data_IF_890176869937
#
_entry.id   IF_890176869937
#
_cell.length_a   1.000
_cell.length_b   1.000
_cell.length_c   1.000
_cell.angle_alpha   90.00
_cell.angle_beta   90.00
_cell.angle_gamma   90.00
#
_symmetry.space_group_name_H-M   'P 1'
#
loop_
_entity.id
_entity.type
_entity.pdbx_description
1 polymer ?
#
# COMPACT_ATOMS: atom_id res chain seq x y z
N UNK A 1 9.98 31.36 -14.94
CA UNK A 1 9.53 30.71 -14.57
C UNK A 1 8.31 29.41 -14.51
N UNK A 2 8.79 28.25 -14.34
CA UNK A 2 8.22 27.27 -15.35
C UNK A 2 7.55 26.60 -14.63
N UNK A 3 6.01 26.33 -15.48
CA UNK A 3 4.84 26.10 -14.55
C UNK A 3 4.69 24.57 -14.36
N UNK A 4 5.04 23.86 -13.19
CA UNK A 4 4.88 22.54 -13.06
C UNK A 4 3.33 22.13 -13.39
N UNK A 5 3.05 21.48 -14.92
CA UNK A 5 1.44 21.68 -15.00
C UNK A 5 1.18 20.13 -14.49
N UNK A 6 0.72 19.91 -12.78
CA UNK A 6 -0.42 19.07 -12.68
C UNK A 6 -0.57 17.54 -12.96
N UNK A 7 0.29 17.20 -12.53
CA UNK A 7 0.61 15.38 -12.43
C UNK A 7 -0.72 14.98 -11.13
N UNK A 8 -1.73 15.66 -10.65
CA UNK A 8 -2.31 15.80 -9.32
C UNK A 8 -3.77 15.95 -9.96
N UNK A 9 -4.84 15.25 -9.70
CA UNK A 9 -6.31 14.89 -10.87
C UNK A 9 -6.15 14.31 -11.98
N UNK A 10 -6.03 13.01 -11.97
CA UNK A 10 -7.03 12.18 -12.99
C UNK A 10 -8.15 11.82 -12.67
N UNK A 11 -9.35 12.30 -13.04
CA UNK A 11 -10.77 12.07 -12.65
C UNK A 11 -11.03 10.66 -12.62
N UNK A 12 -10.12 10.09 -13.51
CA UNK A 12 -10.04 8.22 -13.94
C UNK A 12 -9.66 7.49 -12.73
N UNK A 13 -8.92 7.99 -11.55
CA UNK A 13 -8.32 7.35 -10.52
C UNK A 13 -9.77 7.57 -9.22
N UNK A 14 -10.26 8.58 -9.51
CA UNK A 14 -11.44 8.27 -8.46
C UNK A 14 -12.76 7.19 -8.92
N UNK A 15 -12.44 6.61 -9.95
CA UNK A 15 -13.57 6.12 -10.48
C UNK A 15 -13.31 4.38 -10.63
N UNK A 16 -14.04 4.27 -9.34
CA UNK A 16 -13.71 2.45 -9.33
C UNK A 16 -13.96 2.04 -7.87
N UNK A 17 -14.58 1.15 -7.59
CA UNK A 17 -14.48 0.64 -5.74
C UNK A 17 -13.62 0.78 -5.32
N UNK A 18 -13.41 1.73 -3.76
CA UNK A 18 -12.76 2.27 -2.92
C UNK A 18 -11.68 1.20 -2.72
N UNK A 19 -12.22 -0.28 -2.45
CA UNK A 19 -11.29 -1.44 -2.04
C UNK A 19 -11.60 -2.28 -3.14
N UNK A 20 -10.06 -3.20 -3.42
CA UNK A 20 -9.92 -4.35 -4.21
C UNK A 20 -9.57 -5.63 -3.55
N UNK A 21 -10.13 -6.74 -3.51
CA UNK A 21 -9.79 -7.74 -2.73
C UNK A 21 -9.26 -8.97 -3.63
N UNK A 22 -8.25 -9.69 -3.59
CA UNK A 22 -7.62 -10.42 -4.74
C UNK A 22 -7.04 -11.39 -3.76
N UNK A 23 -6.89 -12.68 -4.34
CA UNK A 23 -6.43 -13.84 -3.15
C UNK A 23 -7.21 -14.54 -2.38
N UNK A 24 -6.75 -15.62 -2.14
CA UNK A 24 -7.59 -16.68 -1.46
C UNK A 24 -8.07 -16.16 0.34
N UNK A 25 -9.58 -16.40 0.88
CA UNK A 25 -10.01 -16.06 2.05
C UNK A 25 -9.37 -17.04 3.02
N UNK A 26 -9.08 -15.82 3.83
CA UNK A 26 -8.47 -16.20 5.21
C UNK A 26 -6.84 -16.79 4.91
N UNK A 27 -6.14 -16.21 3.46
CA UNK A 27 -4.75 -16.24 3.81
C UNK A 27 -4.48 -15.12 4.78
N UNK A 28 -2.89 -14.90 4.80
CA UNK A 28 -2.57 -13.69 5.21
C UNK A 28 -2.63 -12.75 4.62
N UNK A 29 -3.44 -11.76 5.59
CA UNK A 29 -3.77 -10.64 4.99
C UNK A 29 -2.53 -9.37 4.57
N UNK A 30 -2.80 -8.55 3.22
CA UNK A 30 -2.10 -7.86 3.50
C UNK A 30 -2.78 -6.27 2.51
N UNK A 31 -2.84 -5.58 3.66
CA UNK A 31 -4.00 -4.06 3.25
C UNK A 31 -2.91 -3.11 2.16
N UNK A 32 -3.29 -2.12 1.47
CA UNK A 32 -2.63 -1.46 0.62
C UNK A 32 -3.27 -0.39 0.83
N UNK A 33 -2.49 0.97 1.29
CA UNK A 33 -3.31 2.26 1.01
C UNK A 33 -2.44 2.35 -0.20
N UNK A 34 -2.98 3.12 -1.58
CA UNK A 34 -2.88 3.56 -2.72
C UNK A 34 -2.78 5.12 -2.63
N UNK A 35 -2.06 6.17 -2.77
CA UNK A 35 -2.41 7.19 -2.94
C UNK A 35 -2.55 7.61 -4.26
N UNK A 36 -2.22 6.38 -5.40
CA UNK A 36 -2.62 7.07 -6.30
C UNK A 36 -3.51 6.82 -7.28
N UNK A 37 -4.31 5.42 -6.47
CA UNK A 37 -5.49 4.55 -6.78
C UNK A 37 -4.66 3.97 -7.89
N UNK A 38 -5.54 2.53 -7.85
CA UNK A 38 -5.26 1.71 -8.57
C UNK A 38 -5.44 2.16 -10.18
N UNK A 39 -4.64 1.78 -11.38
CA UNK A 39 -4.39 1.97 -12.76
C UNK A 39 -6.01 2.14 -13.13
N UNK A 40 -6.52 2.55 -14.30
CA UNK A 40 -7.36 2.15 -14.85
C UNK A 40 -8.44 1.18 -14.74
N UNK A 41 -7.94 0.18 -14.38
CA UNK A 41 -8.56 -1.14 -14.37
C UNK A 41 -9.11 -1.66 -13.24
N UNK A 42 -10.22 -2.23 -13.39
CA UNK A 42 -10.83 -3.27 -12.32
C UNK A 42 -10.77 -3.68 -11.23
N UNK A 43 -9.37 -4.26 -11.37
CA UNK A 43 -8.09 -5.25 -10.44
C UNK A 43 -7.02 -4.85 -10.01
N UNK A 44 -6.11 -5.73 -9.67
CA UNK A 44 -4.78 -5.14 -8.93
C UNK A 44 -3.75 -5.39 -10.09
N UNK A 45 -2.74 -4.86 -10.62
CA UNK A 45 -1.75 -4.47 -11.77
C UNK A 45 -1.04 -5.97 -11.39
N UNK A 46 -0.69 -6.36 -12.97
CA UNK A 46 -0.67 -7.80 -13.29
C UNK A 46 0.53 -7.96 -12.52
N UNK A 47 1.74 -7.46 -12.06
CA UNK A 47 2.73 -7.71 -11.15
C UNK A 47 2.48 -8.30 -9.75
N UNK A 48 1.57 -8.25 -9.34
CA UNK A 48 0.85 -8.58 -7.74
C UNK A 48 0.63 -10.04 -7.81
N UNK A 49 0.50 -10.77 -9.19
CA UNK A 49 -0.27 -11.82 -9.60
C UNK A 49 0.61 -12.63 -8.37
N UNK A 50 1.59 -12.93 -8.07
CA UNK A 50 2.67 -13.68 -7.44
C UNK A 50 2.18 -13.32 -6.10
N UNK A 51 1.91 -11.97 -5.32
CA UNK A 51 1.81 -11.82 -4.26
C UNK A 51 0.66 -12.22 -4.13
N UNK A 52 -0.57 -12.34 -4.73
CA UNK A 52 -1.93 -12.95 -4.40
C UNK A 52 -1.83 -14.20 -4.22
N UNK A 53 -1.49 -15.14 -4.92
CA UNK A 53 -0.98 -16.43 -4.54
C UNK A 53 -0.99 -16.89 -3.16
N UNK A 54 0.09 -16.52 -2.46
CA UNK A 54 0.05 -16.47 -0.86
C UNK A 54 -0.51 -15.09 0.04
N UNK A 55 -1.30 -14.49 -0.58
CA UNK A 55 -1.73 -13.12 0.22
C UNK A 55 -3.18 -12.82 0.01
N UNK A 56 -3.92 -13.13 1.04
CA UNK A 56 -5.03 -11.78 0.97
C UNK A 56 -5.00 -10.34 0.65
N UNK A 57 -5.08 -9.87 -0.40
CA UNK A 57 -4.79 -8.40 -0.64
C UNK A 57 -5.99 -7.47 -0.59
N UNK A 58 -6.06 -6.43 0.22
CA UNK A 58 -7.02 -5.57 0.06
C UNK A 58 -6.43 -4.06 -0.26
N UNK A 59 -6.50 -3.87 -1.04
CA UNK A 59 -6.45 -2.64 -1.59
C UNK A 59 -7.10 -1.81 -1.97
N UNK A 60 -6.99 -0.50 -0.58
CA UNK A 60 -7.70 0.89 -0.88
C UNK A 60 -7.25 1.99 -1.65
N UNK A 61 -7.63 2.77 -2.57
CA UNK A 61 -7.76 3.82 -3.46
C UNK A 61 -8.22 4.84 -2.96
N UNK A 62 -7.19 5.65 -2.10
CA UNK A 62 -7.02 6.62 -1.22
C UNK A 62 -7.95 8.25 -2.24
N UNK A 63 -7.56 7.95 -3.24
CA UNK A 63 -8.62 9.07 -4.06
C UNK A 63 -9.73 8.69 -3.99
N UNK A 64 -10.48 7.71 -3.93
CA UNK A 64 -12.13 7.25 -3.91
C UNK A 64 -12.56 7.83 -2.28
N UNK A 65 -13.31 8.26 -2.06
CA UNK A 65 -14.17 9.02 -0.80
C UNK A 65 -14.15 7.31 -0.31
N UNK A 66 -13.99 7.49 0.83
CA UNK A 66 -14.56 6.60 2.01
C UNK A 66 -13.41 5.53 2.23
N UNK A 67 -12.50 5.55 1.44
CA UNK A 67 -11.25 4.78 1.14
C UNK A 67 -10.79 4.17 2.83
N UNK A 68 -10.07 5.54 2.81
CA UNK A 68 -9.36 5.54 4.15
C UNK A 68 -10.35 5.00 5.47
N UNK A 69 -11.55 5.70 5.61
CA UNK A 69 -12.40 4.82 6.48
C UNK A 69 -12.75 3.76 6.40
N UNK A 70 -12.81 3.29 5.34
CA UNK A 70 -12.68 1.87 5.09
C UNK A 70 -11.88 0.81 5.72
N UNK A 71 -10.56 1.38 5.78
CA UNK A 71 -9.63 0.49 6.10
C UNK A 71 -9.30 0.84 7.61
N UNK A 72 -9.63 1.68 8.08
CA UNK A 72 -9.13 2.42 9.69
C UNK A 72 -10.42 1.20 10.10
N UNK A 73 -12.21 0.80 9.61
CA UNK A 73 -12.96 -0.11 10.04
C UNK A 73 -12.48 -1.28 9.85
N UNK A 74 -11.88 -1.65 9.19
CA UNK A 74 -10.99 -2.79 8.80
C UNK A 74 -10.09 -3.66 9.80
N UNK A 75 -9.39 -2.22 10.23
CA UNK A 75 -8.30 -2.54 11.42
C UNK A 75 -8.77 -2.60 12.76
N UNK A 76 -10.10 -2.15 12.77
CA UNK A 76 -10.70 -1.67 14.31
C UNK A 76 -11.78 -3.40 14.41
N UNK A 77 -12.37 -3.90 12.99
CA UNK A 77 -12.38 -5.65 13.40
C UNK A 77 -12.23 -6.26 12.00
N UNK A 78 -11.34 -6.49 12.43
CA UNK A 78 -10.43 -8.20 11.50
C UNK A 78 -10.72 -9.09 11.08
N UNK A 79 -12.38 -9.56 11.61
CA UNK A 79 -12.91 -10.53 11.78
C UNK A 79 -12.98 -11.07 10.23
N UNK A 80 -13.15 -10.22 9.33
CA UNK A 80 -12.78 -10.31 7.77
C UNK A 80 -11.17 -10.81 7.29
N UNK A 81 -10.19 -10.28 8.17
CA UNK A 81 -9.51 -10.58 7.75
C UNK A 81 -8.33 -11.98 8.47
N UNK A 82 -9.12 -12.71 9.13
CA UNK A 82 -8.23 -13.98 9.56
C UNK A 82 -7.20 -13.78 10.70
N UNK A 83 -6.85 -12.98 11.04
CA UNK A 83 -5.70 -12.45 12.10
C UNK A 83 -5.42 -11.13 12.07
N UNK A 84 -3.73 -10.59 12.54
CA UNK A 84 -3.42 -9.50 12.15
C UNK A 84 -2.72 -9.58 10.55
N UNK A 85 -2.32 -8.28 10.59
CA UNK A 85 -2.39 -8.26 9.26
C UNK A 85 -1.27 -6.90 8.79
N UNK A 86 -0.55 -7.23 7.28
CA UNK A 86 0.70 -6.10 7.01
C UNK A 86 0.32 -5.09 6.47
N UNK A 87 0.41 -3.86 6.81
CA UNK A 87 0.38 -2.67 6.15
C UNK A 87 1.18 -2.19 4.81
N UNK A 88 0.93 -1.83 4.01
CA UNK A 88 1.76 -1.27 3.09
C UNK A 88 1.05 -0.29 2.47
N UNK A 89 2.43 1.34 2.62
CA UNK A 89 1.73 2.79 1.78
C UNK A 89 2.89 2.76 0.80
N UNK A 90 2.42 4.16 0.08
CA UNK A 90 3.58 4.53 -0.72
C UNK A 90 3.61 6.05 -0.43
N UNK A 91 4.39 6.86 -0.71
CA UNK A 91 4.75 8.59 -1.26
C UNK A 91 3.84 9.19 -0.28
N UNK A 92 3.10 9.57 -0.06
CA UNK A 92 2.05 10.66 0.43
C UNK A 92 1.69 10.11 1.73
N UNK A 93 0.93 8.81 0.97
CA UNK A 93 -0.13 7.43 2.36
C UNK A 93 1.04 6.68 3.32
N UNK A 94 2.40 7.29 3.41
CA UNK A 94 3.51 6.82 4.10
C UNK A 94 2.84 7.09 5.54
N UNK A 95 2.88 8.88 5.68
CA UNK A 95 2.45 9.46 7.09
C UNK A 95 1.34 8.67 7.89
N UNK A 96 0.05 8.82 7.12
CA UNK A 96 -1.21 8.53 7.69
C UNK A 96 -1.43 6.88 7.76
N UNK A 97 -0.91 6.44 6.81
CA UNK A 97 -0.04 4.71 7.17
C UNK A 97 1.01 4.42 8.82
N UNK A 98 1.93 5.16 9.17
CA UNK A 98 2.29 5.10 10.29
C UNK A 98 1.63 5.40 11.62
N UNK A 99 0.33 6.55 11.56
CA UNK A 99 -0.31 6.95 12.28
C UNK A 99 -1.64 5.90 12.26
N UNK A 100 -1.99 5.13 11.60
CA UNK A 100 -3.13 4.05 11.04
C UNK A 100 -2.35 2.64 12.26
N UNK A 101 -1.17 2.82 11.75
CA UNK A 101 -0.20 1.37 12.16
C UNK A 101 0.17 1.24 13.80
N UNK A 102 0.11 2.73 14.22
CA UNK A 102 0.56 3.45 15.78
C UNK A 102 -0.91 3.37 16.12
N UNK A 103 -2.01 3.48 16.06
CA UNK A 103 -3.03 3.25 16.75
C UNK A 103 -3.65 1.94 16.26
N UNK A 104 -3.47 1.17 16.19
CA UNK A 104 -4.13 -0.34 15.71
C UNK A 104 -3.18 -1.47 15.77
N UNK A 105 -1.62 -1.22 16.88
CA UNK A 105 -0.86 -2.10 17.19
C UNK A 105 -0.94 -3.13 17.35
N UNK A 106 -2.28 -3.67 18.02
CA UNK A 106 -2.22 -4.52 18.23
C UNK A 106 -2.92 -5.94 17.16
N UNK A 107 -3.55 -5.20 16.10
CA UNK A 107 -3.95 -6.19 14.66
C UNK A 107 -2.82 -5.73 13.73
N UNK A 108 -2.13 -4.23 13.42
CA UNK A 108 -1.25 -4.40 12.63
C UNK A 108 0.19 -5.48 12.84
N UNK A 109 0.81 -6.37 12.52
CA UNK A 109 1.77 -6.91 12.44
C UNK A 109 3.08 -6.27 12.20
N UNK A 110 3.00 -5.54 10.38
CA UNK A 110 3.89 -5.11 9.93
C UNK A 110 3.74 -3.89 9.46
N UNK A 111 4.51 -2.79 8.83
CA UNK A 111 4.28 -1.65 8.22
C UNK A 111 5.57 -1.75 7.04
N UNK A 112 5.07 -1.82 5.60
CA UNK A 112 6.21 -1.65 4.67
C UNK A 112 5.85 -0.42 4.08
N UNK A 113 6.46 0.24 3.73
CA UNK A 113 7.00 1.76 3.40
C UNK A 113 7.83 1.63 1.71
N UNK A 114 7.17 2.72 0.56
CA UNK A 114 7.65 2.43 -0.66
C UNK A 114 7.75 4.34 -0.79
N UNK A 115 8.93 4.92 -1.03
CA UNK A 115 9.36 6.31 -1.21
C UNK A 115 8.70 7.03 -0.23
N UNK A 116 8.66 6.56 1.21
CA UNK A 116 7.72 7.46 2.71
C UNK A 116 8.35 9.21 1.93
N UNK A 117 7.54 10.20 2.03
CA UNK A 117 8.16 11.61 1.82
C UNK A 117 9.03 12.17 2.81
N UNK A 118 8.55 11.34 4.21
CA UNK A 118 9.01 12.03 5.32
C UNK A 118 9.78 10.51 5.96
N UNK A 119 10.65 10.87 7.40
CA UNK A 119 11.34 9.62 7.86
C UNK A 119 10.23 9.20 8.62
N UNK A 120 9.92 7.74 8.80
CA UNK A 120 8.95 7.24 9.59
C UNK A 120 8.84 7.23 10.90
N UNK A 121 7.93 7.68 12.19
CA UNK A 121 7.99 7.92 13.67
C UNK A 121 7.89 6.46 13.98
N UNK A 122 8.58 6.37 15.22
CA UNK A 122 8.93 5.25 15.59
C UNK A 122 7.52 4.45 16.43
N UNK A 123 6.79 3.63 16.06
CA UNK A 123 5.68 3.49 16.65
C UNK A 123 5.94 1.53 17.28
N UNK A 124 5.10 1.14 17.73
CA UNK A 124 5.05 -0.13 18.52
C UNK A 124 4.69 -1.38 16.99
N UNK A 125 5.08 -0.91 15.98
CA UNK A 125 4.78 -2.18 14.67
C UNK A 125 6.38 -2.38 14.19
N UNK A 126 6.52 -3.21 13.81
CA UNK A 126 7.81 -3.55 12.47
C UNK A 126 7.59 -2.49 11.38
N UNK A 127 8.28 -1.11 11.29
CA UNK A 127 8.14 -0.78 10.23
C UNK A 127 9.40 -0.97 9.60
N UNK A 128 9.17 -1.16 8.12
CA UNK A 128 10.26 -1.17 7.24
C UNK A 128 10.21 -0.27 5.86
N UNK A 129 11.10 0.48 5.32
CA UNK A 129 11.42 1.00 4.18
C UNK A 129 11.80 -0.09 3.47
N UNK A 130 10.82 -0.55 2.30
CA UNK A 130 11.00 -1.89 1.68
C UNK A 130 11.48 -1.41 -0.20
N UNK A 131 11.18 -0.28 -0.47
CA UNK A 131 11.70 0.38 -1.83
C UNK A 131 12.18 1.94 -1.77
N UNK A 132 13.05 2.51 -2.22
CA UNK A 132 12.95 3.68 -2.40
C UNK A 132 13.40 4.16 -3.94
N UNK A 133 13.26 5.43 -4.73
CA UNK A 133 13.64 5.75 -5.60
C UNK A 133 15.14 6.27 -5.53
N UNK A 134 15.78 6.14 -6.74
CA UNK A 134 17.58 6.44 -6.04
C UNK A 134 17.33 7.51 -7.21
N UNK A 135 16.32 8.16 -7.87
CA UNK A 135 16.64 9.32 -9.10
C UNK A 135 17.57 8.55 -10.15
N UNK A 136 17.75 7.43 -10.52
CA UNK A 136 18.06 6.83 -11.52
C UNK A 136 17.72 6.34 -12.79
N UNK A 137 18.55 6.14 -14.01
CA UNK A 137 17.53 5.77 -15.06
C UNK A 137 16.06 4.69 -15.15
N UNK A 138 16.40 3.60 -13.45
CA UNK A 138 15.20 2.81 -13.14
C UNK A 138 13.70 3.89 -12.79
N UNK A 139 14.38 4.77 -12.35
CA UNK A 139 13.04 5.86 -11.37
C UNK A 139 12.59 6.12 -13.07
N UNK A 140 11.77 5.38 -13.46
CA UNK A 140 11.11 5.75 -14.86
C UNK A 140 10.18 7.08 -14.74
N UNK A 141 9.72 7.35 -13.45
CA UNK A 141 8.96 8.06 -12.89
C UNK A 141 9.14 9.02 -11.73
N UNK A 142 9.55 10.45 -11.70
CA UNK A 142 9.56 11.38 -10.23
C UNK A 142 8.62 10.23 -8.92
N UNK A 143 9.30 10.43 -8.16
CA UNK A 143 8.73 9.76 -6.63
C UNK A 143 7.90 9.82 -6.44
N UNK A 144 6.37 9.03 -6.21
CA UNK A 144 7.02 7.72 -5.24
C UNK A 144 6.89 6.60 -6.65
N UNK A 145 7.76 5.42 -6.63
CA UNK A 145 7.68 4.37 -7.80
C UNK A 145 6.27 4.07 -7.92
N UNK A 146 6.08 3.72 -8.64
CA UNK A 146 4.67 3.14 -8.18
C UNK A 146 4.42 1.62 -7.90
N UNK A 147 3.36 1.22 -7.20
CA UNK A 147 3.10 -0.01 -6.61
C UNK A 147 3.32 -1.16 -7.23
N UNK A 148 2.52 -0.78 -8.92
CA UNK A 148 2.87 -1.81 -9.89
C UNK A 148 4.25 -1.84 -10.00
N UNK A 149 5.61 -1.17 -10.00
CA UNK A 149 6.56 -1.61 -10.10
C UNK A 149 7.01 -2.88 -9.83
N UNK A 150 8.21 -3.29 -10.88
CA UNK A 150 8.37 -4.41 -10.56
C UNK A 150 9.32 -4.82 -9.41
N UNK A 151 10.37 -3.86 -8.93
CA UNK A 151 11.44 -3.52 -8.10
C UNK A 151 10.47 -3.52 -6.53
N UNK A 152 9.18 -3.10 -6.68
CA UNK A 152 8.80 -2.21 -5.82
C UNK A 152 7.93 -3.89 -5.28
N UNK A 153 7.47 -4.71 -6.27
CA UNK A 153 6.50 -6.00 -6.04
C UNK A 153 7.67 -6.56 -5.36
N UNK A 154 8.52 -6.59 -6.08
CA UNK A 154 9.56 -7.90 -5.68
C UNK A 154 10.28 -7.45 -4.18
N UNK A 155 10.22 -6.15 -3.79
CA UNK A 155 10.88 -5.99 -2.24
C UNK A 155 9.72 -6.32 -1.44
N UNK A 156 8.54 -6.13 -1.90
CA UNK A 156 7.63 -6.31 -0.59
C UNK A 156 7.29 -7.62 -0.85
N UNK A 157 7.66 -8.39 -1.58
CA UNK A 157 7.23 -10.27 -1.38
C UNK A 157 8.67 -11.08 -0.54
N UNK A 158 9.66 -10.34 -0.84
CA UNK A 158 10.55 -10.47 -0.02
C UNK A 158 10.90 -9.90 1.50
N UNK A 159 10.08 -9.06 1.37
CA UNK A 159 10.34 -8.72 3.18
C UNK A 159 9.16 -9.49 3.41
N UNK A 160 7.90 -9.77 2.91
CA UNK A 160 6.89 -10.12 3.90
C UNK A 160 7.34 -11.68 4.13
N UNK A 161 8.04 -12.56 3.13
CA UNK A 161 8.56 -13.59 2.99
C UNK A 161 9.60 -13.84 4.30
N UNK A 162 10.35 -12.74 4.57
CA UNK A 162 10.90 -12.55 5.40
C UNK A 162 10.43 -12.74 7.49
N UNK A 163 9.06 -12.10 6.98
CA UNK A 163 8.49 -11.80 8.24
C UNK A 163 7.30 -13.20 8.83
N UNK A 164 7.20 -14.06 7.67
CA UNK A 164 6.71 -15.32 7.47
C UNK A 164 7.44 -16.28 8.12
N UNK A 165 8.78 -16.49 7.93
CA UNK A 165 9.99 -17.04 8.42
C UNK A 165 9.84 -16.95 9.98
#
# INVERSE_FOLDING_TARGET
MNQADNIDNDPVREQGPPTVWEGAAGAPALLVLDPAGAANHEGLPASWRDVTTRRQVVWFRLPTDGALSAAEEMLTDPSALGGTVDLLASGPAAGTAVALAGRHADTVRSLLLVDPEEEPARIPVDVRVVAHSTGGPRDRVPPPLPLGHPDVVAAVERTLAELDA
#
